data_IF_657427615250
#
_entry.id   IF_657427615250
#
_cell.length_a   1.000
_cell.length_b   1.000
_cell.length_c   1.000
_cell.angle_alpha   90.00
_cell.angle_beta   90.00
_cell.angle_gamma   90.00
#
_symmetry.space_group_name_H-M   'P 1'
#
loop_
_entity.id
_entity.type
_entity.pdbx_description
1 polymer ?
#
# COMPACT_ATOMS: atom_id res chain seq x y z
N UNK A 1 80.04 -52.63 -47.79
CA UNK A 1 80.70 -51.30 -48.43
C UNK A 1 80.26 -50.53 -47.62
N UNK A 2 80.88 -49.65 -46.99
CA UNK A 2 80.85 -48.21 -46.79
C UNK A 2 79.78 -48.03 -45.73
N UNK A 3 80.17 -47.64 -44.37
CA UNK A 3 79.91 -46.69 -43.51
C UNK A 3 79.33 -45.14 -43.95
N UNK A 4 78.12 -44.75 -42.97
CA UNK A 4 78.01 -43.54 -43.23
C UNK A 4 77.84 -43.22 -41.50
N UNK A 5 77.95 -42.72 -40.17
CA UNK A 5 77.25 -42.14 -39.32
C UNK A 5 76.90 -41.16 -39.62
N UNK A 6 75.36 -40.91 -38.70
CA UNK A 6 75.12 -39.36 -38.19
C UNK A 6 74.93 -39.86 -36.83
N UNK A 7 75.63 -38.69 -36.34
CA UNK A 7 75.41 -38.30 -35.02
C UNK A 7 73.90 -37.89 -34.80
N UNK A 8 72.86 -38.46 -33.51
CA UNK A 8 71.80 -38.26 -33.32
C UNK A 8 72.13 -37.10 -32.02
N UNK A 9 72.40 -35.52 -32.25
CA UNK A 9 72.35 -34.83 -31.31
C UNK A 9 70.76 -34.35 -30.94
N UNK A 10 70.52 -35.03 -29.84
CA UNK A 10 69.16 -34.54 -28.78
C UNK A 10 69.20 -33.16 -28.56
N UNK A 11 68.20 -32.04 -28.97
CA UNK A 11 68.76 -30.84 -28.83
C UNK A 11 67.75 -30.93 -27.68
N UNK A 12 68.51 -30.83 -26.59
CA UNK A 12 67.37 -30.65 -25.12
C UNK A 12 67.53 -28.95 -25.57
N UNK A 13 66.03 -28.68 -25.34
CA UNK A 13 65.44 -27.14 -25.20
C UNK A 13 65.50 -27.10 -23.95
N UNK A 14 65.96 -25.64 -23.43
CA UNK A 14 66.46 -25.49 -22.22
C UNK A 14 64.63 -25.17 -21.46
N UNK A 15 64.06 -25.87 -20.51
CA UNK A 15 62.29 -25.33 -20.05
C UNK A 15 63.03 -23.94 -19.60
N UNK A 16 62.04 -22.70 -20.04
CA UNK A 16 62.12 -21.60 -19.75
C UNK A 16 61.56 -21.36 -18.44
N UNK A 17 61.98 -20.77 -17.34
CA UNK A 17 61.45 -20.50 -15.71
C UNK A 17 60.19 -19.32 -16.43
N UNK A 18 60.81 -18.64 -17.18
CA UNK A 18 60.00 -17.67 -17.55
C UNK A 18 58.12 -18.09 -17.48
N UNK A 19 58.35 -19.26 -18.27
CA UNK A 19 57.05 -19.28 -18.89
C UNK A 19 55.78 -20.11 -17.71
N UNK A 20 56.83 -20.88 -16.85
CA UNK A 20 56.35 -21.36 -14.88
C UNK A 20 55.46 -20.00 -14.48
N UNK A 21 56.07 -19.36 -14.44
CA UNK A 21 55.88 -17.99 -13.81
C UNK A 21 55.00 -17.20 -14.25
N UNK A 22 54.94 -17.01 -15.64
CA UNK A 22 53.67 -16.28 -16.32
C UNK A 22 52.21 -17.16 -16.00
N UNK A 23 52.13 -18.26 -16.29
CA UNK A 23 51.43 -18.89 -15.58
C UNK A 23 50.60 -19.47 -14.29
N UNK A 24 51.73 -19.41 -13.32
CA UNK A 24 51.21 -19.33 -11.85
C UNK A 24 50.62 -17.61 -11.82
N UNK A 25 51.24 -16.40 -12.37
CA UNK A 25 50.29 -15.21 -12.17
C UNK A 25 48.99 -14.47 -13.04
N UNK A 26 48.65 -16.03 -13.54
CA UNK A 26 47.54 -15.45 -14.69
C UNK A 26 46.31 -16.53 -13.36
N UNK A 27 46.98 -17.21 -12.98
CA UNK A 27 46.29 -18.64 -11.83
C UNK A 27 45.96 -17.86 -11.00
N UNK A 28 46.76 -17.14 -10.01
CA UNK A 28 46.65 -16.52 -9.00
C UNK A 28 45.01 -15.37 -9.14
N UNK A 29 45.66 -14.75 -10.43
CA UNK A 29 44.60 -13.94 -10.74
C UNK A 29 43.02 -13.96 -10.32
N UNK A 30 43.55 -15.45 -11.76
CA UNK A 30 41.88 -16.01 -11.96
C UNK A 30 41.09 -16.83 -10.77
N UNK A 31 42.09 -16.75 -9.60
CA UNK A 31 41.82 -17.34 -8.21
C UNK A 31 40.81 -16.43 -7.08
N UNK A 32 42.14 -15.12 -7.76
CA UNK A 32 41.42 -13.81 -6.50
C UNK A 32 40.32 -13.34 -6.92
N UNK A 33 39.96 -12.90 -8.62
CA UNK A 33 39.13 -12.85 -9.24
C UNK A 33 37.64 -14.09 -8.69
N UNK A 34 37.78 -15.00 -9.18
CA UNK A 34 36.68 -16.35 -8.46
C UNK A 34 36.48 -16.03 -7.05
N UNK A 35 37.37 -15.72 -5.92
CA UNK A 35 37.43 -15.48 -4.69
C UNK A 35 36.19 -14.01 -4.57
N UNK A 36 36.64 -12.98 -4.86
CA UNK A 36 35.77 -11.72 -5.38
C UNK A 36 34.53 -12.23 -5.78
N UNK A 37 34.08 -12.56 -6.68
CA UNK A 37 33.02 -13.19 -7.21
C UNK A 37 32.18 -14.21 -5.89
N UNK A 38 32.74 -14.97 -5.77
CA UNK A 38 32.16 -15.74 -4.37
C UNK A 38 31.46 -15.17 -2.92
N UNK A 39 32.64 -14.09 -2.65
CA UNK A 39 31.83 -13.20 -1.66
C UNK A 39 31.29 -12.06 -1.85
N UNK A 40 30.46 -11.65 -3.19
CA UNK A 40 29.99 -11.11 -3.26
C UNK A 40 28.55 -11.40 -3.13
N UNK A 41 28.80 -13.00 -4.21
CA UNK A 41 27.62 -13.47 -4.22
C UNK A 41 26.75 -13.98 -2.53
N UNK A 42 27.86 -14.41 -1.52
CA UNK A 42 27.83 -14.84 -0.07
C UNK A 42 27.07 -13.48 0.41
N UNK A 43 27.37 -12.11 0.22
CA UNK A 43 26.89 -11.15 0.23
C UNK A 43 25.50 -10.67 0.49
N UNK A 44 24.85 -10.87 -0.65
CA UNK A 44 23.22 -11.02 -0.98
C UNK A 44 22.63 -12.42 -0.48
N UNK A 45 23.08 -13.23 0.03
CA UNK A 45 22.10 -14.54 0.69
C UNK A 45 21.60 -14.31 2.46
N UNK A 46 22.21 -13.21 2.78
CA UNK A 46 22.17 -12.83 4.35
C UNK A 46 20.62 -11.71 4.59
N UNK A 47 20.30 -11.35 3.75
CA UNK A 47 18.89 -10.57 3.99
C UNK A 47 18.04 -11.07 5.14
N UNK A 48 18.46 -10.95 6.22
CA UNK A 48 17.46 -11.12 7.34
C UNK A 48 16.26 -10.99 6.89
N UNK A 49 14.95 -11.72 6.87
CA UNK A 49 14.00 -11.63 6.53
C UNK A 49 13.14 -11.12 7.51
N UNK A 50 13.10 -10.10 8.32
CA UNK A 50 12.08 -9.36 9.05
C UNK A 50 10.89 -10.28 9.02
N UNK A 51 10.23 -9.80 10.23
CA UNK A 51 9.02 -10.41 9.73
C UNK A 51 7.91 -9.58 9.65
N UNK A 52 6.90 -9.46 8.55
CA UNK A 52 6.21 -8.98 7.80
C UNK A 52 5.05 -7.97 9.12
N UNK A 53 4.96 -7.50 9.15
CA UNK A 53 4.28 -6.20 10.34
C UNK A 53 2.64 -6.06 9.18
N UNK A 54 1.54 -6.63 9.23
CA UNK A 54 0.46 -6.02 8.91
C UNK A 54 -0.26 -5.56 10.08
N UNK A 55 -0.54 -3.86 9.90
CA UNK A 55 -1.95 -3.24 10.70
C UNK A 55 -3.29 -3.33 10.32
N UNK A 56 -3.98 -3.35 11.79
CA UNK A 56 -4.98 -3.64 11.55
C UNK A 56 -5.93 -2.40 12.22
N UNK A 57 -6.76 -1.60 12.03
CA UNK A 57 -7.22 -0.32 12.29
C UNK A 57 -9.01 -0.50 12.52
N UNK A 58 -9.15 -0.69 13.34
CA UNK A 58 -10.70 -0.66 13.61
C UNK A 58 -11.73 0.42 13.36
N UNK A 59 -13.14 0.14 13.53
CA UNK A 59 -14.01 1.32 13.70
C UNK A 59 -14.08 2.47 14.61
N UNK A 60 -14.92 3.53 14.62
CA UNK A 60 -15.44 3.80 15.75
C UNK A 60 -15.77 5.65 16.02
N UNK A 61 -16.08 5.70 14.42
CA UNK A 61 -16.34 7.32 14.14
C UNK A 61 -15.44 7.95 14.67
N UNK A 62 -15.63 9.31 14.93
CA UNK A 62 -14.74 10.54 15.13
C UNK A 62 -13.69 9.92 16.38
N UNK A 63 -13.72 8.68 16.74
CA UNK A 63 -12.62 8.21 17.78
C UNK A 63 -11.87 7.69 17.15
N UNK A 64 -11.97 6.90 15.99
CA UNK A 64 -11.11 6.42 15.09
C UNK A 64 -9.93 7.37 14.68
N UNK A 65 -9.95 8.98 14.54
CA UNK A 65 -8.96 9.80 14.54
C UNK A 65 -7.49 9.42 15.36
N UNK A 66 -7.49 8.65 16.59
CA UNK A 66 -6.69 7.96 17.30
C UNK A 66 -5.67 7.31 16.99
N UNK A 67 -6.46 6.35 15.57
CA UNK A 67 -5.44 5.76 14.61
C UNK A 67 -4.03 6.68 14.17
N UNK A 68 -4.30 7.62 14.40
CA UNK A 68 -3.06 8.54 13.47
C UNK A 68 -2.40 8.57 14.17
N UNK A 69 -2.40 8.91 16.05
CA UNK A 69 -1.55 9.24 16.94
C UNK A 69 -0.95 7.87 16.43
N UNK A 70 -1.62 7.10 16.36
CA UNK A 70 -0.39 5.06 16.75
C UNK A 70 0.38 5.28 15.45
N UNK A 71 -0.38 5.52 14.30
CA UNK A 71 0.69 5.59 13.12
C UNK A 71 1.66 6.59 13.53
N UNK A 72 1.32 7.78 13.91
CA UNK A 72 2.36 8.69 13.77
C UNK A 72 3.79 7.86 14.98
N UNK A 73 3.62 7.83 16.20
CA UNK A 73 4.55 6.62 17.01
C UNK A 73 5.14 5.24 16.28
N UNK A 74 4.31 4.73 14.99
CA UNK A 74 4.97 3.74 14.72
C UNK A 74 6.41 4.22 13.35
N UNK A 75 5.76 5.87 13.02
CA UNK A 75 6.92 5.97 12.36
C UNK A 75 7.86 6.81 12.83
N UNK A 76 7.80 7.26 14.07
CA UNK A 76 8.99 7.50 15.10
C UNK A 76 9.79 6.50 15.76
N UNK A 77 9.20 5.46 15.55
CA UNK A 77 10.02 4.08 16.02
C UNK A 77 10.47 3.71 14.87
N UNK A 78 10.37 3.75 13.71
CA UNK A 78 10.93 3.58 12.45
C UNK A 78 10.47 2.01 12.42
N UNK A 79 8.97 1.56 12.99
CA UNK A 79 8.20 0.16 12.79
C UNK A 79 7.67 0.49 11.47
N UNK A 80 8.35 -0.67 10.12
CA UNK A 80 7.90 -0.83 9.11
C UNK A 80 6.49 -1.53 9.18
N UNK A 81 5.59 -1.03 8.42
CA UNK A 81 4.14 -1.71 8.10
C UNK A 81 3.84 -1.82 6.52
N UNK A 82 3.67 -3.24 6.49
CA UNK A 82 3.92 -3.94 5.28
C UNK A 82 2.50 -4.07 4.58
N UNK A 83 1.71 -3.97 5.78
CA UNK A 83 0.32 -4.25 4.74
C UNK A 83 -0.71 -2.99 6.08
N UNK A 84 -1.97 -3.28 5.68
CA UNK A 84 -2.87 -2.44 6.02
C UNK A 84 -4.22 -3.11 5.78
N UNK A 85 -5.41 -3.31 6.69
CA UNK A 85 -6.42 -3.69 6.65
C UNK A 85 -7.00 -2.42 7.82
N UNK A 86 -8.80 -2.11 7.34
CA UNK A 86 -9.63 -0.84 8.21
C UNK A 86 -10.84 -1.73 8.09
N UNK A 87 -11.78 -0.63 8.63
CA UNK A 87 -12.83 -1.25 9.01
C UNK A 87 -13.29 0.49 9.62
N UNK A 88 -14.79 1.10 8.81
CA UNK A 88 -15.32 2.51 9.37
C UNK A 88 -14.65 3.26 9.31
N UNK A 89 -14.28 4.29 9.93
CA UNK A 89 -13.25 5.18 10.22
C UNK A 89 -11.46 4.86 9.95
N UNK A 90 -11.50 3.32 10.53
CA UNK A 90 -10.24 2.39 9.92
C UNK A 90 -9.54 2.72 8.74
N UNK A 91 -10.78 2.12 7.85
CA UNK A 91 -10.82 2.05 6.48
C UNK A 91 -10.24 3.61 5.91
N UNK A 92 -10.96 4.58 5.96
CA UNK A 92 -10.37 6.11 6.14
C UNK A 92 -8.94 6.31 5.81
N UNK A 93 -9.17 6.05 7.78
CA UNK A 93 -7.49 6.38 7.99
C UNK A 93 -6.43 5.42 7.22
N UNK A 94 -6.41 4.15 7.11
CA UNK A 94 -5.65 3.26 6.27
C UNK A 94 -5.99 3.42 4.92
N UNK A 95 -6.60 3.81 4.46
CA UNK A 95 -6.99 4.40 2.84
C UNK A 95 -6.06 5.32 2.88
N UNK A 96 -5.61 6.62 3.62
CA UNK A 96 -5.08 7.85 3.66
C UNK A 96 -3.52 7.43 3.88
N UNK A 97 -3.59 6.20 4.49
CA UNK A 97 -2.09 6.01 4.69
C UNK A 97 -1.50 5.24 3.55
N UNK A 98 -2.14 4.23 3.36
CA UNK A 98 -2.14 3.41 1.84
C UNK A 98 -1.69 4.33 0.66
N UNK A 99 -2.31 5.41 0.87
CA UNK A 99 -2.29 6.14 -0.62
C UNK A 99 -0.98 6.94 0.01
N UNK A 100 -0.56 6.78 0.69
CA UNK A 100 1.20 7.67 0.70
C UNK A 100 0.96 9.05 1.54
N UNK A 101 -0.37 9.20 2.11
CA UNK A 101 -0.44 10.17 3.15
C UNK A 101 0.56 10.66 4.65
N UNK A 102 1.22 11.43 4.85
CA UNK A 102 1.98 10.70 6.71
C UNK A 102 0.74 11.35 7.45
N UNK A 103 1.03 10.72 8.30
CA UNK A 103 0.16 10.78 9.77
C UNK A 103 -0.22 12.37 10.11
N UNK A 104 0.75 13.12 10.08
CA UNK A 104 1.45 14.67 10.51
C UNK A 104 0.06 15.24 9.57
N UNK A 105 0.28 15.20 8.07
CA UNK A 105 -0.53 15.53 7.09
C UNK A 105 -2.13 15.57 7.55
N UNK A 106 -2.20 13.91 7.82
CA UNK A 106 -3.84 13.70 7.91
C UNK A 106 -4.45 14.34 9.36
N UNK A 107 -3.53 14.59 10.34
CA UNK A 107 -3.99 14.95 11.45
C UNK A 107 -4.18 16.57 11.63
N UNK A 108 -3.48 17.25 10.38
CA UNK A 108 -4.12 18.45 9.93
C UNK A 108 -5.30 18.80 9.18
N UNK A 109 -5.70 17.87 8.13
CA UNK A 109 -6.87 17.85 7.87
C UNK A 109 -8.50 17.04 8.36
N UNK A 110 -7.91 16.32 9.16
CA UNK A 110 -9.07 16.30 10.60
C UNK A 110 -9.33 17.01 11.20
N UNK A 111 -8.24 18.15 11.83
CA UNK A 111 -8.85 19.15 12.74
C UNK A 111 -8.81 19.85 12.19
N UNK A 112 -9.54 20.19 10.78
CA UNK A 112 -10.25 21.14 10.10
C UNK A 112 -11.71 20.57 9.86
N UNK A 113 -11.76 19.49 9.90
CA UNK A 113 -13.13 18.53 9.71
C UNK A 113 -14.13 18.72 10.25
N UNK A 114 -15.28 19.34 9.57
CA UNK A 114 -16.60 19.39 10.37
C UNK A 114 -16.99 18.23 10.47
N UNK A 115 -16.63 17.61 12.25
CA UNK A 115 -17.37 16.10 12.04
C UNK A 115 -18.88 16.37 11.64
N UNK A 116 -19.69 16.84 12.25
CA UNK A 116 -21.20 17.16 12.69
C UNK A 116 -21.86 17.53 11.33
N UNK A 117 -20.86 17.88 10.27
CA UNK A 117 -21.67 18.07 9.00
C UNK A 117 -20.99 17.21 8.24
N UNK A 118 -19.93 16.19 8.68
CA UNK A 118 -19.82 15.25 7.63
C UNK A 118 -20.96 13.68 8.03
N UNK A 119 -21.44 13.55 9.08
CA UNK A 119 -22.22 12.79 9.11
C UNK A 119 -24.03 13.44 8.95
N UNK A 120 -24.03 14.14 9.11
CA UNK A 120 -24.92 14.69 8.97
C UNK A 120 -25.69 15.18 7.16
N UNK A 121 -25.67 14.44 6.69
CA UNK A 121 -26.36 14.42 4.93
C UNK A 121 -27.20 15.31 4.52
N UNK A 122 -27.51 16.10 5.79
CA UNK A 122 -28.21 17.25 5.07
C UNK A 122 -27.81 18.42 4.75
N UNK A 123 -28.08 19.02 3.58
CA UNK A 123 -27.42 20.06 2.74
C UNK A 123 -27.83 21.30 3.74
N UNK A 124 -27.32 22.14 3.70
CA UNK A 124 -27.83 23.80 4.11
C UNK A 124 -28.57 24.22 3.64
N UNK A 125 -29.71 24.82 4.25
CA UNK A 125 -31.19 25.31 3.73
C UNK A 125 -30.94 26.05 2.58
N UNK A 126 -29.57 26.70 2.77
CA UNK A 126 -29.45 27.30 1.09
C UNK A 126 -29.70 26.54 -0.03
N UNK A 127 -28.76 25.47 0.36
CA UNK A 127 -28.27 24.54 -0.68
C UNK A 127 -29.42 23.32 -1.38
N UNK A 128 -30.85 23.38 -0.83
CA UNK A 128 -31.93 22.63 -0.87
C UNK A 128 -33.07 23.48 -1.77
N UNK A 129 -32.64 22.61 -2.97
CA UNK A 129 -33.85 23.14 -4.30
C UNK A 129 -34.71 23.96 -3.48
N UNK A 130 -35.69 24.27 -4.31
CA UNK A 130 -36.91 24.56 -3.89
C UNK A 130 -38.48 24.20 -4.07
N UNK A 131 -38.53 22.95 -4.46
CA UNK A 131 -39.68 21.55 -3.93
C UNK A 131 -39.23 21.38 -3.07
N UNK A 132 -37.92 20.70 -2.51
CA UNK A 132 -37.45 20.11 -1.26
C UNK A 132 -37.83 21.23 -0.17
N UNK A 133 -37.60 22.42 -0.22
CA UNK A 133 -37.76 23.37 0.63
C UNK A 133 -39.29 23.30 1.28
N UNK A 134 -40.33 23.38 0.10
CA UNK A 134 -41.59 23.19 -0.01
C UNK A 134 -41.94 21.44 0.75
N UNK A 135 -41.38 20.89 0.23
CA UNK A 135 -41.82 19.49 0.61
C UNK A 135 -41.24 19.20 2.50
N UNK A 136 -40.45 19.88 2.56
CA UNK A 136 -39.72 19.76 4.47
C UNK A 136 -40.10 20.58 4.81
N UNK A 137 -41.25 21.30 4.29
CA UNK A 137 -42.27 22.51 5.26
C UNK A 137 -43.48 21.55 5.45
N UNK A 138 -43.83 21.13 4.72
CA UNK A 138 -45.17 20.40 4.49
C UNK A 138 -45.48 19.42 5.25
N UNK A 139 -44.27 18.45 5.39
CA UNK A 139 -44.05 17.11 5.86
C UNK A 139 -43.34 17.44 7.27
N UNK A 140 -43.64 16.37 8.29
CA UNK A 140 -42.80 16.45 9.65
C UNK A 140 -41.29 15.77 9.26
N UNK A 141 -40.32 15.87 9.46
CA UNK A 141 -38.88 15.40 9.37
C UNK A 141 -39.30 13.85 9.82
N UNK A 142 -38.82 12.88 9.01
CA UNK A 142 -39.58 11.60 9.34
C UNK A 142 -38.53 10.34 8.29
N UNK A 143 -38.47 9.24 9.07
CA UNK A 143 -37.34 8.05 7.79
C UNK A 143 -38.32 8.05 6.54
N UNK A 144 -37.49 8.71 5.67
CA UNK A 144 -38.12 8.26 4.17
C UNK A 144 -38.32 6.78 4.14
N UNK A 145 -39.11 6.74 3.55
CA UNK A 145 -40.25 5.04 3.70
C UNK A 145 -40.16 5.34 1.60
N UNK A 146 -39.69 4.40 0.99
CA UNK A 146 -39.84 4.26 -0.73
C UNK A 146 -41.41 3.23 -0.49
N UNK A 147 -42.02 3.54 -1.97
CA UNK A 147 -42.93 2.14 -1.99
C UNK A 147 -42.84 1.72 -3.43
N UNK A 148 -42.00 0.73 -3.40
CA UNK A 148 -42.02 -0.08 -5.19
C UNK A 148 -42.78 -0.70 -5.22
N UNK A 149 -42.62 -1.33 -6.43
CA UNK A 149 -43.61 -2.61 -6.91
C UNK A 149 -43.31 -4.04 -6.13
N UNK A 150 -42.21 -3.97 -5.52
CA UNK A 150 -41.87 -4.96 -4.26
C UNK A 150 -42.29 -4.79 -3.01
N UNK A 151 -42.98 -4.17 -2.87
CA UNK A 151 -43.35 -3.46 -1.61
C UNK A 151 -43.01 -2.13 -1.18
N UNK A 152 -42.48 -2.28 0.60
CA UNK A 152 -42.02 -1.06 1.18
C UNK A 152 -40.37 -0.70 1.02
N UNK A 153 -39.95 -0.03 0.91
CA UNK A 153 -38.59 0.17 0.67
C UNK A 153 -37.87 1.00 2.07
N UNK A 154 -37.46 0.63 2.85
CA UNK A 154 -36.46 1.42 3.85
C UNK A 154 -35.34 2.22 3.08
N UNK A 155 -34.92 3.13 4.05
CA UNK A 155 -33.56 3.98 3.91
C UNK A 155 -32.30 2.83 3.77
N UNK A 156 -31.40 2.36 3.50
CA UNK A 156 -30.41 1.47 3.76
C UNK A 156 -29.62 2.21 4.32
N UNK A 157 -29.29 3.38 5.39
CA UNK A 157 -28.56 3.40 6.31
C UNK A 157 -28.90 5.05 6.56
N UNK A 158 -28.04 5.26 7.65
CA UNK A 158 -28.65 6.37 8.60
C UNK A 158 -27.69 8.03 7.96
N UNK A 159 -26.73 7.47 6.90
CA UNK A 159 -25.86 8.42 6.45
C UNK A 159 -25.46 7.82 4.99
N UNK A 160 -25.55 8.75 4.47
CA UNK A 160 -25.45 8.59 2.43
C UNK A 160 -23.94 8.58 2.28
N UNK A 161 -22.74 8.99 3.29
CA UNK A 161 -21.39 9.10 2.99
C UNK A 161 -20.86 9.78 1.85
N UNK A 162 -21.93 10.68 1.00
CA UNK A 162 -21.53 11.68 0.08
C UNK A 162 -20.41 12.54 0.50
N UNK A 163 -20.58 13.34 1.87
CA UNK A 163 -19.82 14.41 2.83
C UNK A 163 -18.60 13.83 2.94
N UNK A 164 -18.69 12.50 3.60
CA UNK A 164 -17.34 11.93 3.67
C UNK A 164 -16.68 11.69 2.49
N UNK A 165 -17.18 11.10 1.29
CA UNK A 165 -16.32 10.60 0.13
C UNK A 165 -15.93 11.78 -0.35
N UNK A 166 -16.51 13.00 -0.17
CA UNK A 166 -15.65 14.35 -1.13
C UNK A 166 -14.59 14.74 -0.12
N UNK A 167 -14.92 14.40 1.26
CA UNK A 167 -13.73 15.25 2.26
C UNK A 167 -12.66 13.82 1.76
N UNK A 168 -12.76 12.59 2.36
CA UNK A 168 -11.60 11.28 1.84
C UNK A 168 -11.28 11.65 0.42
N UNK A 169 -11.95 12.30 -0.87
CA UNK A 169 -11.23 12.28 -2.11
C UNK A 169 -10.18 13.86 -2.04
N UNK A 170 -10.39 14.59 -1.45
CA UNK A 170 -9.69 15.74 -1.58
C UNK A 170 -8.91 15.36 -0.24
N UNK A 171 -8.58 14.57 0.86
CA UNK A 171 -7.36 14.04 1.71
C UNK A 171 -6.76 13.18 0.84
N UNK A 172 -6.80 12.68 0.09
CA UNK A 172 -6.03 11.66 -0.71
C UNK A 172 -5.41 12.05 -2.27
N UNK A 173 -5.86 13.41 -2.52
CA UNK A 173 -5.36 14.14 -3.50
C UNK A 173 -5.66 13.41 -4.57
N UNK A 174 -7.26 13.31 -5.22
CA UNK A 174 -7.54 12.39 -6.18
C UNK A 174 -8.20 13.17 -7.19
N UNK A 175 -7.09 14.43 -7.28
CA UNK A 175 -8.01 15.35 -8.68
C UNK A 175 -7.75 15.08 -9.89
N UNK A 176 -6.24 13.83 -10.12
CA UNK A 176 -6.26 13.01 -10.87
C UNK A 176 -7.15 12.06 -11.53
N UNK A 177 -8.15 11.51 -10.91
CA UNK A 177 -9.43 10.67 -10.92
C UNK A 177 -9.14 9.45 -9.38
N UNK A 178 -10.23 8.53 -10.13
CA UNK A 178 -10.30 7.48 -8.56
C UNK A 178 -9.06 6.66 -9.04
N UNK A 179 -8.55 6.61 -7.78
CA UNK A 179 -7.23 5.53 -6.92
C UNK A 179 -7.68 4.03 -7.20
N UNK A 180 -7.20 3.28 -7.44
CA UNK A 180 -7.36 2.10 -7.12
C UNK A 180 -6.54 1.32 -6.15
N UNK A 181 -7.69 0.72 -5.64
CA UNK A 181 -6.63 0.04 -4.32
C UNK A 181 -5.46 -0.78 -4.60
N UNK A 182 -5.80 -1.34 -5.99
CA UNK A 182 -4.57 -2.44 -6.04
C UNK A 182 -3.23 -1.89 -6.58
N UNK A 183 -3.20 -0.23 -6.65
CA UNK A 183 -2.48 0.55 -7.45
C UNK A 183 -1.58 1.42 -6.32
N UNK A 184 -2.36 1.03 -5.33
CA UNK A 184 -1.47 1.79 -3.88
C UNK A 184 0.16 1.23 -3.21
N UNK A 185 0.82 1.94 -2.90
CA UNK A 185 2.01 2.03 -2.44
C UNK A 185 2.12 0.99 -0.96
N UNK A 186 1.22 0.60 -0.49
CA UNK A 186 1.17 0.08 0.39
C UNK A 186 -0.25 -0.82 0.22
N UNK A 187 -0.36 -2.39 0.39
CA UNK A 187 -1.31 -3.22 0.35
C UNK A 187 -2.24 -3.16 1.23
N UNK A 188 -3.34 -2.86 0.99
CA UNK A 188 -4.60 -2.34 1.37
C UNK A 188 -5.75 -3.44 1.23
N UNK A 189 -6.51 -3.19 2.32
CA UNK A 189 -8.00 -4.58 2.88
C UNK A 189 -8.73 -3.68 3.68
N UNK A 190 -10.15 -3.28 2.68
CA UNK A 190 -11.25 -2.82 3.51
C UNK A 190 -12.40 -3.42 3.91
N UNK A 191 -12.79 -3.61 4.83
CA UNK A 191 -13.73 -4.72 5.65
C UNK A 191 -15.12 -3.89 6.08
N UNK A 192 -15.96 -4.32 5.09
CA UNK A 192 -17.65 -3.97 5.07
C UNK A 192 -17.95 -5.15 5.36
N UNK A 193 -19.61 -4.96 5.46
CA UNK A 193 -20.81 -5.78 5.95
C UNK A 193 -21.72 -5.44 4.64
N UNK A 194 -22.09 -6.72 4.18
CA UNK A 194 -23.40 -6.77 3.63
C UNK A 194 -24.43 -6.77 4.08
N UNK A 195 -24.98 -5.58 4.03
CA UNK A 195 -26.57 -5.53 5.10
C UNK A 195 -27.50 -6.50 4.93
N UNK A 196 -27.86 -6.85 3.30
CA UNK A 196 -28.67 -7.61 3.31
C UNK A 196 -28.42 -9.12 3.70
N UNK A 197 -27.21 -9.94 3.76
CA UNK A 197 -27.16 -10.97 4.26
C UNK A 197 -26.24 -11.13 5.91
N UNK A 198 -25.86 -9.94 6.12
CA UNK A 198 -24.53 -10.36 7.17
C UNK A 198 -23.25 -10.47 6.87
N UNK A 199 -22.73 -10.65 5.84
CA UNK A 199 -21.71 -11.34 5.26
C UNK A 199 -20.45 -10.45 5.46
N UNK A 200 -19.21 -10.64 5.59
CA UNK A 200 -18.55 -9.89 5.40
C UNK A 200 -17.80 -9.75 4.05
N UNK A 201 -17.68 -8.69 3.69
CA UNK A 201 -16.88 -8.23 2.36
C UNK A 201 -15.58 -7.57 2.48
N UNK A 202 -14.77 -8.17 1.58
CA UNK A 202 -13.43 -7.56 1.38
C UNK A 202 -12.82 -6.87 0.31
N UNK A 203 -12.76 -5.41 0.34
CA UNK A 203 -12.01 -4.86 -0.91
C UNK A 203 -10.55 -4.90 -0.71
N UNK A 204 -10.37 -5.14 -2.33
CA UNK A 204 -8.56 -5.08 -2.07
C UNK A 204 -8.44 -5.06 -3.48
N UNK A 205 -9.24 -4.85 -4.32
CA UNK A 205 -8.90 -3.83 -5.39
C UNK A 205 -10.51 -2.97 -5.83
N UNK A 206 -10.21 -2.45 -7.09
CA UNK A 206 -10.97 -1.46 -7.38
C UNK A 206 -10.81 0.12 -6.67
N UNK A 207 -12.01 0.72 -6.96
CA UNK A 207 -12.01 2.75 -6.67
C UNK A 207 -11.78 2.42 -5.04
N UNK A 208 -10.54 3.00 -4.58
CA UNK A 208 -10.17 3.46 -3.22
C UNK A 208 -11.42 4.76 -2.10
N UNK A 209 -12.33 5.17 -3.09
CA UNK A 209 -13.04 5.79 -2.65
C UNK A 209 -14.53 5.25 -2.68
N UNK A 210 -14.73 4.46 -3.21
CA UNK A 210 -16.11 3.50 -3.36
C UNK A 210 -16.20 2.75 -2.40
N UNK A 211 -14.85 2.14 -1.87
CA UNK A 211 -14.72 0.53 -0.94
C UNK A 211 -15.07 1.44 0.25
#
# INVERSE_FOLDING_TARGET
WLFSHRNAYSIIRPFSITQVCMNNRSLLLKLALAGLLAVGCLAHAAEATRPRIGLVLGGGGARGAAHIGVLEVLEQLRVPVDCVAGTSMGALVSGAYAAGLSPTEMRSELAKADWNDMFQDNPAYSEINYRNKVISTRFLPGSETGVSGDGVAYQGGVVSGQKIKLFFNRLVNSDLGERNIESLPLPLSIVATDIGNGDKVIFRDGSLTKA
#
